data_IF_707253625198
#
_entry.id   IF_707253625198
#
_cell.length_a   1.000
_cell.length_b   1.000
_cell.length_c   1.000
_cell.angle_alpha   90.00
_cell.angle_beta   90.00
_cell.angle_gamma   90.00
#
_symmetry.space_group_name_H-M   'P 1'
#
loop_
_entity.id
_entity.type
_entity.pdbx_description
1 polymer ?
#
# COMPACT_ATOMS: atom_id res chain seq x y z
N UNK A 1 25.53 59.20 -21.06
CA UNK A 1 25.92 58.21 -19.95
C UNK A 1 24.91 56.96 -20.39
N UNK A 2 25.59 55.79 -19.72
CA UNK A 2 25.11 53.97 -20.46
C UNK A 2 23.97 53.70 -20.95
N UNK A 3 22.84 53.30 -21.53
CA UNK A 3 21.50 52.71 -21.36
C UNK A 3 21.80 51.32 -21.27
N UNK A 4 21.48 50.56 -19.86
CA UNK A 4 21.91 49.48 -19.88
C UNK A 4 20.12 48.82 -19.90
N UNK A 5 20.78 47.84 -21.15
CA UNK A 5 19.23 47.05 -21.20
C UNK A 5 19.43 45.41 -20.67
N UNK A 6 18.23 45.89 -19.27
CA UNK A 6 17.99 44.07 -18.69
C UNK A 6 17.48 43.36 -19.91
N UNK A 7 18.29 41.90 -20.30
CA UNK A 7 17.61 41.30 -20.80
C UNK A 7 16.94 39.75 -19.82
N UNK A 8 15.82 39.73 -19.83
CA UNK A 8 14.94 39.14 -19.20
C UNK A 8 15.00 37.58 -19.87
N UNK A 9 16.14 36.61 -19.18
CA UNK A 9 16.07 35.72 -19.50
C UNK A 9 15.08 34.61 -19.10
N UNK A 10 14.22 34.09 -20.00
CA UNK A 10 13.57 32.87 -20.09
C UNK A 10 13.39 31.59 -19.71
N UNK A 11 13.61 31.51 -17.89
CA UNK A 11 14.39 30.11 -17.85
C UNK A 11 12.84 29.04 -18.38
N UNK A 12 13.46 28.25 -19.40
CA UNK A 12 12.73 27.17 -19.79
C UNK A 12 12.21 25.92 -19.06
N UNK A 13 11.38 26.17 -17.86
CA UNK A 13 11.12 24.36 -16.96
C UNK A 13 10.80 23.63 -17.95
N UNK A 14 11.85 22.77 -18.14
CA UNK A 14 11.63 21.65 -18.90
C UNK A 14 10.30 20.45 -17.81
N UNK A 15 9.71 20.25 -18.61
CA UNK A 15 8.64 19.40 -17.50
C UNK A 15 9.28 18.03 -17.17
N UNK A 16 9.62 17.68 -16.13
CA UNK A 16 9.92 16.50 -15.39
C UNK A 16 9.44 15.11 -15.77
N UNK A 17 9.57 14.60 -16.59
CA UNK A 17 8.52 13.09 -16.60
C UNK A 17 9.07 12.25 -15.51
N UNK A 18 8.12 12.82 -14.63
CA UNK A 18 8.29 11.59 -13.15
C UNK A 18 8.19 10.27 -13.67
N UNK A 19 9.64 9.16 -13.97
CA UNK A 19 9.26 7.60 -13.76
C UNK A 19 8.74 6.85 -12.75
N UNK A 20 7.72 6.68 -13.73
CA UNK A 20 6.89 5.82 -12.82
C UNK A 20 7.40 4.83 -12.33
N UNK A 21 7.76 4.23 -11.09
CA UNK A 21 8.56 3.37 -10.96
C UNK A 21 7.73 1.66 -10.96
N UNK A 22 7.93 0.54 -11.52
CA UNK A 22 7.49 -0.82 -11.51
C UNK A 22 6.87 -1.05 -10.43
N UNK A 23 6.30 -1.55 -9.50
CA UNK A 23 5.81 -1.86 -8.46
C UNK A 23 5.41 -3.34 -8.73
N UNK A 24 6.69 -4.38 -8.32
CA UNK A 24 6.16 -6.11 -8.39
C UNK A 24 6.01 -6.44 -7.08
N UNK A 25 5.74 -8.01 -7.34
CA UNK A 25 5.37 -9.08 -6.32
C UNK A 25 3.96 -8.70 -6.01
N UNK A 26 3.56 -9.66 -5.19
CA UNK A 26 1.85 -10.40 -4.89
C UNK A 26 1.05 -8.76 -4.63
N UNK A 27 1.97 -7.66 -3.83
CA UNK A 27 1.04 -6.63 -3.45
C UNK A 27 0.42 -5.92 -4.71
N UNK A 28 1.08 -6.21 -5.86
CA UNK A 28 1.01 -5.25 -7.34
C UNK A 28 -0.11 -6.14 -8.31
N UNK A 29 -0.35 -7.79 -7.52
CA UNK A 29 -2.11 -8.08 -8.48
C UNK A 29 -3.28 -7.36 -7.99
N UNK A 30 -3.71 -7.61 -9.14
CA UNK A 30 -5.37 -6.79 -8.75
C UNK A 30 -6.17 -7.97 -7.77
N UNK A 31 -6.80 -7.24 -6.94
CA UNK A 31 -7.69 -7.87 -6.50
C UNK A 31 -8.37 -8.84 -6.96
N UNK A 32 -8.90 -9.08 -8.16
CA UNK A 32 -9.16 -10.04 -9.04
C UNK A 32 -8.55 -11.33 -8.99
N UNK A 33 -7.70 -10.90 -9.68
CA UNK A 33 -6.37 -12.03 -9.72
C UNK A 33 -6.00 -12.77 -8.07
N UNK A 34 -6.17 -11.80 -7.24
CA UNK A 34 -5.88 -13.00 -6.11
C UNK A 34 -7.07 -13.54 -5.60
N UNK A 35 -8.32 -13.25 -5.89
CA UNK A 35 -9.09 -14.12 -5.31
C UNK A 35 -9.22 -14.93 -6.09
N UNK A 36 -9.20 -15.10 -7.67
CA UNK A 36 -9.11 -16.23 -8.54
C UNK A 36 -7.78 -17.11 -8.09
N UNK A 37 -6.74 -16.76 -8.11
CA UNK A 37 -5.49 -17.13 -7.40
C UNK A 37 -5.86 -18.01 -6.26
N UNK A 38 -6.36 -17.98 -5.24
CA UNK A 38 -6.35 -18.58 -3.65
C UNK A 38 -7.90 -19.45 -4.16
N UNK A 39 -8.51 -19.17 -5.06
CA UNK A 39 -9.56 -20.49 -5.32
C UNK A 39 -9.28 -21.59 -6.78
N UNK A 40 -8.12 -21.04 -6.97
CA UNK A 40 -7.81 -22.46 -8.04
C UNK A 40 -6.58 -23.07 -7.00
N UNK A 41 -5.89 -22.24 -5.89
CA UNK A 41 -5.10 -23.14 -5.00
C UNK A 41 -4.96 -22.15 -4.01
N UNK A 42 -5.40 -22.96 -2.84
CA UNK A 42 -5.72 -22.11 -1.07
C UNK A 42 -4.70 -22.16 -0.82
N UNK A 43 -3.58 -22.58 -1.16
CA UNK A 43 -1.96 -22.80 -0.06
C UNK A 43 -1.76 -21.30 -0.82
N UNK A 44 -1.67 -20.67 -2.08
CA UNK A 44 -1.60 -19.03 -2.13
C UNK A 44 -2.15 -17.99 -1.10
N UNK A 45 -3.17 -18.35 -0.86
CA UNK A 45 -3.34 -17.43 0.21
C UNK A 45 -2.57 -17.31 1.62
N UNK A 46 -1.54 -18.06 1.69
CA UNK A 46 -0.83 -18.23 2.91
C UNK A 46 0.23 -17.00 2.23
N UNK A 47 1.06 -17.27 1.04
CA UNK A 47 1.78 -16.34 0.55
C UNK A 47 1.59 -14.50 0.62
N UNK A 48 0.61 -15.02 0.10
CA UNK A 48 -0.39 -13.61 -0.29
C UNK A 48 -0.30 -12.79 1.20
N UNK A 49 -0.63 -13.52 1.90
CA UNK A 49 -0.85 -13.00 4.03
C UNK A 49 0.57 -12.67 4.16
N UNK A 50 1.48 -13.28 3.98
CA UNK A 50 2.73 -13.29 4.29
C UNK A 50 3.19 -11.94 4.15
N UNK A 51 3.09 -11.42 2.43
CA UNK A 51 3.30 -10.81 2.26
C UNK A 51 2.55 -9.64 2.58
N UNK A 52 1.31 -9.60 2.96
CA UNK A 52 0.68 -8.06 3.60
C UNK A 52 1.34 -7.78 5.05
N UNK A 53 1.47 -9.26 5.63
CA UNK A 53 2.17 -8.77 7.09
C UNK A 53 3.26 -8.42 6.92
N UNK A 54 4.31 -8.13 5.96
CA UNK A 54 5.64 -7.95 5.57
C UNK A 54 5.68 -6.81 5.28
N UNK A 55 4.26 -5.87 4.36
CA UNK A 55 4.23 -4.87 3.62
C UNK A 55 3.45 -3.83 5.38
N UNK A 56 2.95 -4.59 5.99
CA UNK A 56 2.44 -3.79 7.05
C UNK A 56 3.76 -3.56 7.62
N UNK A 57 4.20 -4.09 8.66
CA UNK A 57 5.29 -4.49 9.05
C UNK A 57 6.41 -3.01 8.91
N UNK A 58 6.98 -3.68 7.68
CA UNK A 58 7.71 -2.36 6.77
C UNK A 58 7.48 -0.88 6.84
N UNK A 59 5.91 -1.09 7.08
CA UNK A 59 4.84 0.69 7.14
C UNK A 59 5.43 0.80 8.59
N UNK A 60 4.87 0.14 9.82
CA UNK A 60 5.64 0.04 11.31
C UNK A 60 6.71 0.89 11.29
N UNK A 61 7.85 0.10 10.87
CA UNK A 61 9.52 0.44 10.93
C UNK A 61 9.79 1.73 10.36
N UNK A 62 9.14 2.21 9.21
CA UNK A 62 8.94 3.70 8.68
C UNK A 62 8.19 4.34 9.16
N UNK A 63 7.36 4.49 9.95
CA UNK A 63 6.42 5.19 10.93
C UNK A 63 7.60 6.49 11.51
N UNK A 64 6.79 7.88 11.43
CA UNK A 64 7.68 8.90 12.44
C UNK A 64 7.13 8.41 13.83
N UNK A 65 8.11 9.26 14.71
CA UNK A 65 8.00 8.79 16.15
C UNK A 65 6.14 8.78 16.65
N UNK A 66 5.77 8.63 17.34
CA UNK A 66 4.31 9.04 17.63
C UNK A 66 3.35 8.68 16.72
N UNK A 67 3.80 7.84 15.58
CA UNK A 67 2.98 7.48 14.69
C UNK A 67 2.45 5.76 14.61
N UNK A 68 1.53 5.07 14.96
CA UNK A 68 1.48 4.16 15.00
C UNK A 68 1.96 3.42 16.24
N UNK A 69 2.41 3.97 17.33
CA UNK A 69 3.53 3.61 18.19
C UNK A 69 2.76 2.38 18.98
N UNK A 70 3.10 1.16 19.11
CA UNK A 70 2.70 0.27 20.22
C UNK A 70 1.83 -0.41 18.95
N UNK A 71 1.36 -0.57 18.05
CA UNK A 71 0.43 -0.84 17.25
C UNK A 71 0.66 -2.26 16.97
N UNK A 72 -0.15 -3.19 17.63
CA UNK A 72 -0.36 -4.46 17.45
C UNK A 72 -0.48 -5.25 16.05
N UNK A 73 -0.54 -5.66 15.32
CA UNK A 73 -0.51 -5.89 14.04
C UNK A 73 -1.31 -7.28 14.17
N UNK A 74 -0.70 -8.18 15.22
CA UNK A 74 -1.90 -9.77 15.70
C UNK A 74 -2.35 -9.76 16.95
N UNK A 75 -3.39 -8.78 17.40
CA UNK A 75 -3.86 -8.29 18.30
C UNK A 75 -5.25 -9.47 18.49
N UNK A 76 -5.03 -9.69 19.63
CA UNK A 76 -6.16 -10.86 20.27
C UNK A 76 -7.29 -10.88 19.69
N UNK A 77 -7.91 -9.72 19.72
CA UNK A 77 -9.56 -9.00 19.08
C UNK A 77 -9.44 -9.01 18.00
N UNK A 78 -8.36 -9.40 16.93
CA UNK A 78 -8.46 -9.38 15.75
C UNK A 78 -7.46 -10.72 15.01
N UNK A 79 -8.10 -11.99 14.92
CA UNK A 79 -6.83 -13.02 14.47
C UNK A 79 -6.45 -13.05 13.25
N UNK A 80 -5.36 -13.84 12.85
CA UNK A 80 -4.75 -13.97 11.39
C UNK A 80 -5.79 -14.53 10.63
N UNK A 81 -6.82 -15.12 11.66
CA UNK A 81 -7.96 -15.64 10.45
C UNK A 81 -8.83 -15.01 10.03
N UNK A 82 -9.32 -13.86 11.21
CA UNK A 82 -10.47 -12.69 10.34
C UNK A 82 -9.93 -11.27 9.49
N UNK A 83 -8.50 -11.67 10.06
CA UNK A 83 -7.39 -10.65 8.21
C UNK A 83 -7.11 -11.27 7.43
N UNK A 84 -7.04 -12.43 7.30
CA UNK A 84 -7.48 -13.27 6.08
C UNK A 84 -8.83 -13.01 5.49
N UNK A 85 -9.78 -13.59 6.06
CA UNK A 85 -10.88 -13.24 5.74
C UNK A 85 -11.24 -11.60 5.33
N UNK A 86 -11.06 -10.80 6.48
CA UNK A 86 -11.38 -9.13 5.57
C UNK A 86 -10.23 -9.00 4.21
N UNK A 87 -9.01 -9.76 4.22
CA UNK A 87 -8.59 -9.76 2.57
C UNK A 87 -9.49 -10.17 1.26
N UNK A 88 -9.78 -11.43 1.78
CA UNK A 88 -10.53 -11.89 0.65
C UNK A 88 -12.11 -10.89 0.35
N UNK A 89 -12.94 -10.57 1.88
CA UNK A 89 -14.07 -9.50 1.77
C UNK A 89 -13.95 -8.43 0.98
N UNK A 90 -12.44 -7.55 1.06
CA UNK A 90 -12.34 -6.47 0.49
C UNK A 90 -12.21 -6.45 -1.08
N UNK A 91 -11.46 -7.71 -1.10
CA UNK A 91 -10.86 -7.85 -2.82
C UNK A 91 -12.02 -8.28 -3.48
N UNK A 92 -12.97 -9.26 -3.19
CA UNK A 92 -14.14 -9.43 -3.26
C UNK A 92 -15.24 -8.26 -4.29
N UNK A 93 -14.97 -7.04 -3.36
CA UNK A 93 -15.80 -5.90 -3.42
C UNK A 93 -15.14 -4.63 -4.45
N UNK A 94 -13.49 -5.16 -4.75
CA UNK A 94 -12.57 -4.22 -5.04
C UNK A 94 -11.72 -4.69 -6.42
N UNK A 95 -12.70 -5.46 -7.32
CA UNK A 95 -11.71 -5.98 -7.92
C UNK A 95 -10.73 -5.70 -8.66
N UNK A 96 -10.85 -4.41 -9.09
CA UNK A 96 -9.92 -3.54 -9.80
C UNK A 96 -8.22 -3.01 -9.35
N UNK A 97 -8.60 -2.97 -7.92
CA UNK A 97 -7.92 -2.50 -6.74
C UNK A 97 -6.79 -3.37 -6.64
N UNK A 98 -5.22 -2.70 -6.83
CA UNK A 98 -4.04 -3.85 -6.09
C UNK A 98 -4.28 -4.34 -4.54
N UNK A 99 -3.94 -5.49 -4.84
CA UNK A 99 -4.09 -6.62 -3.26
C UNK A 99 -3.13 -5.66 -2.21
N UNK A 100 -2.11 -4.93 -2.58
CA UNK A 100 -1.67 -3.79 -1.73
C UNK A 100 -3.08 -3.00 -0.63
N UNK A 101 -3.65 -2.41 -1.99
CA UNK A 101 -4.62 -1.64 -1.64
C UNK A 101 -5.34 -2.38 0.08
N UNK A 102 -5.95 -3.53 -0.40
CA UNK A 102 -6.49 -4.69 0.96
C UNK A 102 -5.35 -4.45 2.00
N UNK A 103 -4.67 -4.89 2.07
CA UNK A 103 -3.40 -4.71 2.72
C UNK A 103 -3.08 -3.29 3.35
N UNK A 104 -3.38 -2.34 2.59
CA UNK A 104 -3.69 -0.75 3.46
C UNK A 104 -4.67 -0.48 4.37
N UNK A 105 -5.89 -1.13 3.78
CA UNK A 105 -7.22 -0.76 4.14
C UNK A 105 -6.92 -2.37 6.07
N UNK A 106 -6.49 -3.16 5.67
CA UNK A 106 -6.26 -4.21 6.81
C UNK A 106 -5.27 -3.65 7.59
N UNK A 107 -4.68 -2.49 7.31
CA UNK A 107 -3.54 -1.93 8.19
C UNK A 107 -4.30 -0.38 9.00
N UNK A 108 -5.07 0.24 8.56
CA UNK A 108 -6.04 1.30 8.92
C UNK A 108 -7.23 0.48 9.70
N UNK A 109 -7.55 -0.73 9.47
CA UNK A 109 -8.77 -1.48 10.32
C UNK A 109 -8.08 -2.49 11.65
N UNK A 110 -6.94 -2.39 11.58
CA UNK A 110 -5.61 -2.74 12.55
C UNK A 110 -5.17 -1.86 13.52
N UNK A 111 -5.13 -0.71 13.12
CA UNK A 111 -4.78 0.84 13.63
C UNK A 111 -6.67 1.54 14.83
N UNK A 112 -7.35 0.77 14.24
CA UNK A 112 -8.73 1.40 14.87
C UNK A 112 -8.92 2.91 14.88
N UNK A 113 -10.22 3.82 15.52
CA UNK A 113 -10.16 4.78 15.15
C UNK A 113 -8.85 5.68 15.97
N UNK A 114 -8.75 6.45 15.14
CA UNK A 114 -7.63 7.58 15.44
C UNK A 114 -8.62 8.77 16.73
N UNK A 115 -7.90 8.13 17.91
CA UNK A 115 -7.85 9.13 18.97
C UNK A 115 -7.41 10.62 18.90
#
# INVERSE_FOLDING_TARGET
MLSVTSAIGILLSSPATADTVKIVGLGASTCAHFNQEIGENPALQRDYFAWAQGFMSGALIRAPQGVDEGLDLTPPSFPLQEQVDFLRAFCAKNQDQDYMDAARALYRRLRGPKT
#
